data_IF_600347199103
#
_entry.id   IF_600347199103
#
_cell.length_a   1.000
_cell.length_b   1.000
_cell.length_c   1.000
_cell.angle_alpha   90.00
_cell.angle_beta   90.00
_cell.angle_gamma   90.00
#
_symmetry.space_group_name_H-M   'P 1'
#
loop_
_entity.id
_entity.type
_entity.pdbx_description
1 polymer ?
#
# COMPACT_ATOMS: atom_id res chain seq x y z
N UNK A 1 6.60 -10.74 -17.14
CA UNK A 1 6.30 -9.97 -16.05
C UNK A 1 6.13 -8.81 -15.62
N UNK A 2 5.17 -8.39 -15.45
CA UNK A 2 4.30 -6.70 -15.87
C UNK A 2 5.03 -6.04 -14.70
N UNK A 3 4.75 -6.45 -13.35
CA UNK A 3 4.90 -5.82 -12.13
C UNK A 3 6.23 -6.44 -11.18
N UNK A 4 6.89 -5.90 -10.86
CA UNK A 4 7.85 -6.79 -9.69
C UNK A 4 8.69 -6.11 -9.03
N UNK A 5 8.00 -6.54 -7.05
CA UNK A 5 8.78 -5.82 -6.28
C UNK A 5 10.40 -5.30 -5.96
N UNK A 6 10.26 -4.24 -6.03
CA UNK A 6 12.08 -3.89 -6.09
C UNK A 6 12.11 -4.09 -4.22
N UNK A 7 13.49 -4.66 -4.51
CA UNK A 7 13.78 -5.16 -2.85
C UNK A 7 14.39 -4.06 -2.05
N UNK A 8 14.18 -3.10 -1.97
CA UNK A 8 14.53 -1.51 -1.24
C UNK A 8 14.90 -1.79 0.21
N UNK A 9 13.76 -2.84 0.77
CA UNK A 9 13.75 -3.79 2.10
C UNK A 9 15.30 -4.45 2.45
N UNK A 10 16.06 -4.94 1.50
CA UNK A 10 17.39 -5.45 1.52
C UNK A 10 18.28 -5.16 1.71
N UNK A 11 18.48 -3.33 1.30
CA UNK A 11 19.47 -2.42 1.09
C UNK A 11 19.47 -1.77 2.51
N UNK A 12 18.10 -1.56 2.63
CA UNK A 12 17.89 -0.86 4.02
C UNK A 12 17.89 -1.85 5.35
N UNK A 13 17.55 -3.06 5.38
CA UNK A 13 17.92 -3.84 6.01
C UNK A 13 19.51 -4.30 6.79
N UNK A 14 20.06 -4.20 5.50
CA UNK A 14 21.82 -3.85 5.84
C UNK A 14 22.51 -2.92 6.07
N UNK A 15 21.60 -1.94 5.61
CA UNK A 15 22.47 -0.95 6.84
C UNK A 15 21.95 -0.83 7.78
N UNK A 16 20.51 -1.11 8.16
CA UNK A 16 19.65 0.02 9.52
C UNK A 16 20.49 -1.66 10.34
N UNK A 17 20.86 -2.56 9.88
CA UNK A 17 21.62 -4.16 10.74
C UNK A 17 23.36 -4.07 11.29
N UNK A 18 23.70 -3.43 9.69
CA UNK A 18 25.24 -3.20 10.29
C UNK A 18 25.99 -2.34 9.88
N UNK A 19 25.13 -1.30 9.51
CA UNK A 19 26.00 0.42 9.69
C UNK A 19 26.43 0.51 8.04
N UNK A 20 26.26 -0.21 6.69
CA UNK A 20 27.02 -0.47 5.78
C UNK A 20 26.86 0.74 4.84
N UNK A 21 27.71 1.45 4.85
CA UNK A 21 27.21 2.91 4.42
C UNK A 21 27.63 2.40 2.87
N UNK A 22 27.32 1.74 2.13
CA UNK A 22 27.43 1.38 0.34
C UNK A 22 26.17 0.89 0.67
N UNK A 23 25.33 0.16 1.48
CA UNK A 23 23.78 0.46 1.09
C UNK A 23 23.16 1.53 1.17
N UNK A 24 23.90 2.25 2.08
CA UNK A 24 23.34 3.87 2.36
C UNK A 24 23.50 4.58 0.87
N UNK A 25 24.53 4.62 0.35
CA UNK A 25 24.73 5.18 -0.62
C UNK A 25 23.89 4.67 -1.96
N UNK A 26 23.38 3.54 -2.12
CA UNK A 26 22.81 2.81 -2.93
C UNK A 26 21.39 3.23 -2.45
N UNK A 27 20.76 3.35 -1.68
CA UNK A 27 19.58 3.83 -1.01
C UNK A 27 19.62 5.16 -1.51
N UNK A 28 19.94 6.04 -1.33
CA UNK A 28 20.23 7.54 -1.88
C UNK A 28 20.36 7.56 -2.98
N UNK A 29 21.10 6.83 -3.83
CA UNK A 29 21.04 7.13 -5.36
C UNK A 29 20.10 6.56 -6.47
N UNK A 30 19.99 5.12 -5.97
CA UNK A 30 18.85 3.94 -7.05
C UNK A 30 17.46 4.33 -6.41
N UNK A 31 17.58 4.79 -4.98
CA UNK A 31 16.26 4.44 -4.37
C UNK A 31 15.38 5.75 -3.49
N UNK A 32 16.30 6.91 -4.38
CA UNK A 32 16.37 8.72 -3.65
C UNK A 32 14.91 8.81 -3.25
N UNK A 33 13.68 8.51 -4.07
CA UNK A 33 12.13 8.65 -3.20
C UNK A 33 12.31 8.41 -2.54
N UNK A 34 11.88 6.70 -2.64
CA UNK A 34 11.81 5.91 -1.50
C UNK A 34 12.55 5.95 0.14
N UNK A 35 13.68 6.54 -0.69
CA UNK A 35 14.72 6.86 1.28
C UNK A 35 14.18 7.82 1.71
N UNK A 36 13.73 9.15 0.91
CA UNK A 36 13.39 10.14 1.41
C UNK A 36 11.99 10.31 1.92
N UNK A 37 10.65 9.55 1.42
CA UNK A 37 9.24 9.13 1.97
C UNK A 37 9.22 8.22 2.99
N UNK A 38 10.24 7.37 2.91
CA UNK A 38 10.45 6.55 4.29
C UNK A 38 11.10 7.36 5.61
N UNK A 39 12.15 8.28 4.87
CA UNK A 39 12.58 8.86 6.19
C UNK A 39 11.84 10.23 6.81
N UNK A 40 11.11 11.13 5.90
CA UNK A 40 10.48 12.07 5.97
C UNK A 40 8.58 11.82 6.34
N UNK A 41 8.26 11.14 5.90
CA UNK A 41 6.66 10.74 5.69
C UNK A 41 6.45 9.60 6.64
N UNK A 42 7.05 8.53 6.11
CA UNK A 42 6.56 7.37 6.90
C UNK A 42 7.33 7.38 8.63
N UNK A 43 8.66 7.65 8.76
CA UNK A 43 9.05 7.22 10.37
C UNK A 43 8.97 8.74 10.58
N UNK A 44 8.58 9.66 10.25
CA UNK A 44 9.08 11.36 10.61
C UNK A 44 9.92 11.17 11.49
N UNK A 45 11.31 11.63 10.80
CA UNK A 45 12.58 11.41 11.61
C UNK A 45 13.35 13.57 11.07
N UNK A 46 12.68 13.56 10.43
CA UNK A 46 13.14 14.80 9.96
C UNK A 46 13.61 15.11 8.14
N UNK A 47 14.21 15.96 7.74
CA UNK A 47 14.64 16.26 6.49
C UNK A 47 15.67 15.31 5.62
N UNK A 48 15.52 14.67 4.65
CA UNK A 48 16.76 13.28 4.16
C UNK A 48 17.73 14.50 3.62
N UNK A 49 17.81 15.52 3.61
CA UNK A 49 19.20 16.40 3.49
C UNK A 49 19.61 17.25 4.94
N UNK A 50 18.69 16.88 6.05
CA UNK A 50 19.56 17.31 7.51
C UNK A 50 20.48 16.96 7.86
N UNK A 51 22.39 17.40 8.61
CA UNK A 51 22.81 17.04 8.98
C UNK A 51 22.64 15.65 10.18
N UNK A 52 23.53 14.76 9.82
CA UNK A 52 23.23 13.62 10.38
C UNK A 52 21.60 12.98 10.52
N UNK A 53 20.99 12.90 9.51
CA UNK A 53 19.71 12.22 8.85
C UNK A 53 19.85 10.75 8.99
N UNK A 54 21.28 10.35 8.27
CA UNK A 54 21.13 9.04 8.50
C UNK A 54 21.52 8.54 9.47
N UNK A 55 22.37 9.35 10.37
CA UNK A 55 22.70 8.54 11.88
C UNK A 55 21.55 8.52 12.50
N UNK A 56 20.43 9.08 12.86
CA UNK A 56 19.40 9.45 13.19
C UNK A 56 18.40 8.16 12.79
N UNK A 57 18.30 7.86 11.49
CA UNK A 57 17.59 6.78 10.89
C UNK A 57 18.12 5.26 11.27
N UNK A 58 19.47 5.17 11.47
CA UNK A 58 20.63 4.30 12.04
C UNK A 58 20.14 3.88 13.23
N UNK A 59 20.03 4.70 14.11
CA UNK A 59 20.02 4.62 15.45
C UNK A 59 18.64 4.42 15.76
N UNK A 60 17.66 5.15 15.28
CA UNK A 60 16.59 4.65 15.26
C UNK A 60 15.84 3.23 15.40
N UNK A 61 16.45 2.62 14.26
CA UNK A 61 16.59 0.81 14.35
C UNK A 61 17.16 0.21 15.55
N UNK A 62 18.12 1.05 16.27
CA UNK A 62 18.63 0.07 17.18
C UNK A 62 18.18 -0.59 18.50
N UNK A 63 17.15 -0.13 18.28
CA UNK A 63 15.79 -0.71 19.12
C UNK A 63 16.02 -2.24 18.82
N UNK A 64 15.68 -2.78 19.89
CA UNK A 64 15.70 -4.42 20.09
C UNK A 64 14.45 -4.51 19.18
N UNK A 65 13.72 -4.21 19.11
CA UNK A 65 12.09 -4.52 18.94
C UNK A 65 12.11 -4.68 17.37
N UNK A 66 12.64 -3.14 16.43
CA UNK A 66 12.79 -2.92 15.67
C UNK A 66 13.68 -3.91 14.56
N UNK A 67 14.79 -4.28 15.54
CA UNK A 67 15.66 -5.62 15.06
C UNK A 67 14.95 -6.65 14.44
N UNK A 68 14.18 -7.32 15.58
CA UNK A 68 13.46 -8.62 15.38
C UNK A 68 12.21 -8.15 14.33
N UNK A 69 11.52 -6.93 13.93
CA UNK A 69 10.84 -6.67 12.97
C UNK A 69 11.39 -7.12 11.58
N UNK A 70 12.83 -6.37 11.35
CA UNK A 70 13.49 -6.46 10.00
C UNK A 70 13.61 -7.75 10.11
N UNK A 71 14.46 -8.82 10.73
CA UNK A 71 14.65 -9.84 10.91
C UNK A 71 13.31 -10.88 10.10
N UNK A 72 12.11 -10.27 11.29
CA UNK A 72 11.04 -11.45 11.01
C UNK A 72 10.53 -10.69 9.47
N UNK A 73 10.51 -10.05 8.76
CA UNK A 73 10.18 -9.20 7.75
C UNK A 73 11.43 -10.04 6.78
N UNK A 74 12.52 -9.85 6.75
CA UNK A 74 13.53 -10.85 5.61
C UNK A 74 12.96 -11.86 5.86
N UNK A 75 12.53 -13.19 6.44
CA UNK A 75 12.46 -14.66 6.85
C UNK A 75 10.98 -14.28 6.18
N UNK A 76 10.21 -13.79 6.43
CA UNK A 76 8.81 -14.08 6.03
C UNK A 76 8.47 -13.60 4.29
N UNK A 77 9.52 -12.88 4.29
CA UNK A 77 9.81 -12.19 2.31
C UNK A 77 10.56 -13.17 1.97
N UNK A 78 11.51 -13.87 2.25
CA UNK A 78 12.61 -14.25 1.58
C UNK A 78 11.95 -14.33 -0.11
N UNK A 79 10.65 -15.13 -0.13
CA UNK A 79 10.15 -15.53 -1.63
C UNK A 79 9.05 -13.96 -1.38
N UNK A 80 8.58 -13.51 -2.83
CA UNK A 80 7.75 -12.50 -3.38
C UNK A 80 7.46 -12.71 -4.72
N UNK A 81 7.32 -13.91 -4.92
CA UNK A 81 7.17 -14.94 -6.47
C UNK A 81 5.08 -14.55 -6.51
N UNK A 82 4.64 -15.02 -5.35
CA UNK A 82 3.80 -14.87 -5.00
C UNK A 82 3.04 -13.62 -5.07
N UNK A 83 3.09 -12.76 -4.65
CA UNK A 83 2.81 -11.46 -4.44
C UNK A 83 3.31 -10.39 -5.96
N UNK A 84 4.49 -10.96 -6.42
CA UNK A 84 4.96 -10.64 -8.04
C UNK A 84 3.79 -10.94 -8.86
N UNK A 85 3.28 -12.18 -8.59
CA UNK A 85 2.33 -12.76 -10.12
C UNK A 85 1.26 -12.10 -9.95
N UNK A 86 0.69 -12.17 -8.81
CA UNK A 86 -0.81 -11.62 -7.96
C UNK A 86 -0.49 -9.76 -8.48
N UNK A 87 0.46 -9.02 -8.29
CA UNK A 87 0.71 -7.89 -8.60
C UNK A 87 0.52 -7.51 -9.99
N UNK A 88 1.33 -8.38 -10.61
CA UNK A 88 1.11 -8.99 -12.41
C UNK A 88 -0.10 -8.82 -13.08
N UNK A 89 -0.81 -10.14 -12.30
CA UNK A 89 -2.40 -10.06 -12.75
C UNK A 89 -3.13 -8.98 -12.52
N UNK A 90 -3.63 -8.43 -12.15
CA UNK A 90 -4.31 -7.21 -11.19
C UNK A 90 -4.14 -5.78 -12.48
N UNK A 91 -2.95 -5.68 -12.27
CA UNK A 91 -2.34 -4.68 -12.75
C UNK A 91 -3.04 -4.86 -14.85
N UNK A 92 -2.18 -6.38 -15.03
CA UNK A 92 -2.84 -7.06 -16.34
C UNK A 92 -4.49 -6.20 -16.79
N UNK A 93 -5.11 -6.44 -15.81
CA UNK A 93 -6.78 -6.61 -15.65
C UNK A 93 -7.20 -5.14 -15.66
N UNK A 94 -6.61 -4.19 -14.22
CA UNK A 94 -6.55 -3.03 -14.55
C UNK A 94 -6.55 -1.67 -16.03
N UNK A 95 -4.96 -2.09 -16.24
CA UNK A 95 -5.29 -1.46 -17.70
C UNK A 95 -6.36 -1.88 -18.80
N UNK A 96 -6.91 -3.43 -18.79
CA UNK A 96 -7.72 -3.12 -19.99
C UNK A 96 -9.16 -2.91 -19.25
N UNK A 97 -9.47 -2.43 -18.28
CA UNK A 97 -10.46 -2.24 -17.19
C UNK A 97 -10.34 0.12 -17.70
N UNK A 98 -9.21 0.14 -17.24
CA UNK A 98 -9.19 1.80 -17.17
C UNK A 98 -7.96 1.97 -18.33
N UNK A 99 -8.10 2.17 -19.73
CA UNK A 99 -7.23 2.61 -20.95
C UNK A 99 -6.60 3.69 -20.36
N UNK A 100 -5.05 4.14 -20.80
CA UNK A 100 -4.93 4.73 -20.09
C UNK A 100 -4.17 4.88 -18.31
N UNK A 101 -4.36 3.90 -17.43
CA UNK A 101 -3.92 3.75 -16.45
C UNK A 101 -2.36 3.54 -16.22
N UNK A 102 -1.49 3.89 -15.90
CA UNK A 102 -0.25 3.73 -15.80
C UNK A 102 0.25 3.17 -14.58
N UNK A 103 1.47 1.91 -15.49
CA UNK A 103 1.51 1.07 -13.49
C UNK A 103 3.22 2.16 -12.97
N UNK A 104 2.26 1.35 -11.73
CA UNK A 104 3.59 2.76 -10.71
C UNK A 104 4.57 1.22 -10.52
N UNK A 105 6.00 1.70 -10.17
CA UNK A 105 7.13 0.65 -9.89
C UNK A 105 6.49 0.83 -8.50
N UNK A 106 6.65 -0.84 -7.79
CA UNK A 106 6.37 -1.06 -6.65
C UNK A 106 7.63 -1.84 -6.23
N UNK A 107 8.34 -0.61 -4.64
CA UNK A 107 8.93 -1.49 -3.86
C UNK A 107 8.45 -2.28 -2.18
N UNK A 108 9.40 -2.46 -1.98
CA UNK A 108 9.20 -2.86 -0.65
C UNK A 108 9.78 -2.25 0.57
N UNK A 109 9.75 -1.92 1.97
CA UNK A 109 10.46 -1.27 2.70
C UNK A 109 9.91 -2.26 4.06
N UNK A 110 10.52 -1.43 5.27
CA UNK A 110 10.50 -1.72 6.54
C UNK A 110 9.90 -0.35 7.36
N UNK A 111 8.27 -0.03 7.59
CA UNK A 111 7.98 0.88 8.13
C UNK A 111 7.94 1.08 9.62
N UNK A 112 8.55 0.86 10.31
CA UNK A 112 8.65 0.30 11.89
C UNK A 112 6.72 0.28 12.18
N UNK A 113 5.93 -0.25 11.58
CA UNK A 113 4.52 -0.37 12.12
C UNK A 113 3.83 0.52 11.36
N UNK A 114 4.24 1.99 10.89
CA UNK A 114 3.90 3.52 11.04
C UNK A 114 2.85 3.03 9.89
N UNK A 115 2.85 2.57 8.90
CA UNK A 115 2.03 2.78 7.40
C UNK A 115 2.32 1.27 6.69
N UNK A 116 0.96 0.94 5.86
CA UNK A 116 1.05 -0.69 5.61
C UNK A 116 1.10 -0.10 3.75
N UNK A 117 0.76 0.31 3.33
CA UNK A 117 1.07 1.35 1.94
C UNK A 117 0.96 2.64 1.43
N UNK A 118 2.28 3.12 0.84
CA UNK A 118 2.56 4.47 0.84
C UNK A 118 2.25 4.27 -0.61
N UNK A 119 1.61 5.49 -1.76
CA UNK A 119 1.67 5.80 -2.44
C UNK A 119 1.96 7.41 -2.76
N UNK A 120 3.11 7.33 -3.63
CA UNK A 120 3.59 8.77 -4.08
C UNK A 120 3.99 8.69 -5.70
N UNK A 121 4.12 9.88 -6.00
CA UNK A 121 5.08 9.62 -7.73
C UNK A 121 5.27 8.67 -8.58
N UNK A 122 4.38 8.08 -8.91
CA UNK A 122 4.21 6.71 -9.51
C UNK A 122 4.79 5.20 -8.92
N UNK A 123 5.09 5.50 -7.19
CA UNK A 123 5.02 4.76 -6.76
C UNK A 123 4.65 3.91 -5.50
N UNK A 124 4.49 2.73 -5.45
CA UNK A 124 3.23 2.08 -4.18
C UNK A 124 5.01 1.42 -3.32
N UNK A 125 4.93 1.78 -1.85
CA UNK A 125 5.97 1.34 -1.08
C UNK A 125 4.85 0.37 0.06
N UNK A 126 5.53 -0.95 -0.27
CA UNK A 126 4.98 -1.69 1.18
C UNK A 126 5.79 -2.13 2.20
N UNK A 127 4.66 -1.66 2.99
CA UNK A 127 6.02 -1.94 4.63
C UNK A 127 5.45 -3.85 4.78
N UNK A 128 6.36 -4.41 4.70
CA UNK A 128 6.57 -5.83 4.93
C UNK A 128 6.40 -6.67 6.09
N UNK A 129 6.90 -5.44 7.39
CA UNK A 129 6.35 -5.76 8.79
C UNK A 129 5.14 -5.07 8.62
N UNK A 130 4.41 -4.70 7.85
CA UNK A 130 2.59 -4.51 8.25
C UNK A 130 2.06 -6.02 8.03
N UNK A 131 2.85 -7.32 7.87
CA UNK A 131 1.87 -8.04 6.99
C UNK A 131 2.37 -9.36 7.77
N UNK A 132 3.08 -9.58 8.70
CA UNK A 132 3.62 -10.83 9.48
C UNK A 132 2.63 -11.40 9.73
N UNK A 133 1.07 -11.15 10.21
CA UNK A 133 -0.06 -12.19 10.15
C UNK A 133 -0.25 -11.47 11.30
N UNK A 134 -1.69 -11.78 11.41
CA UNK A 134 -2.89 -11.33 12.62
C UNK A 134 -2.28 -11.49 14.24
N UNK A 135 -1.26 -13.00 13.96
CA UNK A 135 -1.24 -13.49 15.38
C UNK A 135 0.30 -13.15 15.47
N UNK A 136 1.02 -12.39 14.61
CA UNK A 136 2.29 -11.91 15.20
C UNK A 136 2.36 -11.22 16.60
N UNK A 137 3.09 -11.62 17.46
CA UNK A 137 3.06 -11.60 19.00
C UNK A 137 3.46 -10.05 18.95
N UNK A 138 4.03 -9.42 18.39
CA UNK A 138 4.48 -7.91 18.75
C UNK A 138 3.16 -7.10 18.26
N UNK A 139 2.34 -7.70 17.15
CA UNK A 139 1.08 -6.81 16.83
C UNK A 139 0.07 -6.65 18.24
N UNK A 140 -0.04 -6.85 19.10
CA UNK A 140 -0.62 -7.85 19.77
C UNK A 140 -0.60 -6.51 20.85
N UNK A 141 0.34 -5.52 20.94
CA UNK A 141 1.03 -4.77 21.83
C UNK A 141 0.59 -3.31 21.20
N UNK A 142 0.58 -3.42 19.94
CA UNK A 142 0.21 -1.92 19.22
C UNK A 142 -1.20 -1.46 18.16
N UNK A 143 -1.83 -2.95 18.04
CA UNK A 143 -3.28 -2.84 17.32
C UNK A 143 -4.27 -4.10 18.24
N UNK A 144 -5.56 -3.46 18.07
CA UNK A 144 -6.77 -4.51 18.10
C UNK A 144 -6.81 -5.58 17.11
N UNK A 145 -7.42 -6.29 17.77
CA UNK A 145 -7.68 -7.78 17.08
C UNK A 145 -8.12 -7.38 15.80
N UNK A 146 -9.26 -6.34 15.50
CA UNK A 146 -9.99 -5.92 14.56
C UNK A 146 -9.18 -5.46 13.55
N UNK A 147 -8.00 -4.65 14.04
CA UNK A 147 -7.08 -4.48 13.11
C UNK A 147 -5.82 -5.05 12.54
N UNK A 148 -5.83 -6.01 13.37
CA UNK A 148 -4.83 -7.47 13.21
C UNK A 148 -5.52 -8.29 11.65
N UNK A 149 -6.72 -8.22 11.73
CA UNK A 149 -7.35 -9.04 10.43
C UNK A 149 -7.02 -8.87 9.17
N UNK A 150 -6.34 -7.43 8.73
CA UNK A 150 -6.16 -7.00 8.08
C UNK A 150 -4.37 -6.48 7.63
N UNK A 151 -3.98 -7.23 8.75
CA UNK A 151 -2.03 -7.43 8.52
C UNK A 151 -1.24 -8.56 8.46
N UNK A 152 -1.94 -9.19 7.10
CA UNK A 152 -1.19 -10.55 6.62
C UNK A 152 -0.89 -10.44 5.02
N UNK A 153 0.17 -11.51 5.20
CA UNK A 153 0.22 -11.41 3.58
C UNK A 153 -0.51 -11.17 2.42
N UNK A 154 -1.93 -11.80 2.37
CA UNK A 154 -3.23 -12.00 1.49
C UNK A 154 -3.93 -10.87 1.14
N UNK A 155 -3.28 -9.42 2.51
CA UNK A 155 -3.79 -8.38 1.77
C UNK A 155 -2.80 -7.08 1.26
N UNK A 156 -1.63 -7.92 1.08
CA UNK A 156 -0.82 -6.69 0.46
C UNK A 156 -0.85 -6.26 -0.90
N UNK A 157 -1.44 -7.33 -1.99
CA UNK A 157 -2.22 -6.79 -3.50
C UNK A 157 -3.46 -6.04 -2.96
N UNK A 158 -4.49 -6.35 -2.43
CA UNK A 158 -6.10 -5.64 -2.23
C UNK A 158 -5.08 -4.47 -1.82
N UNK A 159 -4.33 -4.47 -0.73
CA UNK A 159 -4.20 -2.89 -0.05
C UNK A 159 -3.23 -2.09 -1.50
N UNK A 160 -2.44 -2.79 -1.64
CA UNK A 160 -1.82 -2.11 -2.92
C UNK A 160 -2.52 -0.91 -4.26
N UNK A 161 -3.95 -1.74 -4.37
CA UNK A 161 -4.76 -1.66 -5.44
C UNK A 161 -5.44 -0.75 -5.38
N UNK A 162 -6.15 -1.03 -3.50
CA UNK A 162 -7.29 0.12 -3.03
C UNK A 162 -6.55 1.64 -2.85
N UNK A 163 -5.38 1.51 -2.53
CA UNK A 163 -4.28 2.54 -2.39
C UNK A 163 -3.79 3.65 -3.29
N UNK A 164 -3.23 2.73 -4.25
CA UNK A 164 -2.92 3.23 -5.65
C UNK A 164 -4.28 3.80 -6.43
N UNK A 165 -5.42 3.28 -6.74
CA UNK A 165 -6.86 3.64 -6.84
C UNK A 165 -7.20 4.72 -5.96
N UNK A 166 -7.33 5.10 -4.55
CA UNK A 166 -7.58 6.10 -4.26
C UNK A 166 -6.60 7.07 -4.34
N UNK A 167 -5.20 7.27 -4.51
CA UNK A 167 -4.22 8.09 -5.41
C UNK A 167 -4.79 8.53 -6.88
N UNK A 168 -5.11 7.93 -7.86
CA UNK A 168 -5.68 8.36 -9.51
C UNK A 168 -6.51 8.64 -9.04
N UNK A 169 -7.69 8.53 -8.85
CA UNK A 169 -9.14 9.03 -8.31
C UNK A 169 -9.98 9.59 -6.82
N UNK A 170 -8.89 10.25 -6.82
CA UNK A 170 -9.26 11.03 -5.37
C UNK A 170 -10.52 11.16 -4.96
N UNK A 171 -11.12 11.53 -3.73
CA UNK A 171 -12.68 12.41 -3.48
C UNK A 171 -11.80 13.76 -3.69
N UNK A 172 -12.80 14.55 -4.20
CA UNK A 172 -12.55 16.05 -4.37
C UNK A 172 -13.42 16.54 -2.87
N UNK A 173 -12.44 17.09 -2.19
CA UNK A 173 -13.00 17.61 -0.55
C UNK A 173 -13.03 18.91 -1.08
N UNK A 174 -14.33 18.74 -1.50
CA UNK A 174 -14.81 20.27 -1.13
C UNK A 174 -15.52 21.02 0.59
N UNK A 175 -15.02 20.22 1.52
CA UNK A 175 -15.55 20.53 2.41
C UNK A 175 -17.19 19.88 2.92
N UNK A 176 -17.39 19.60 2.38
CA UNK A 176 -19.15 19.38 2.32
C UNK A 176 -19.60 17.49 2.36
N UNK A 177 -18.77 16.79 1.80
CA UNK A 177 -18.93 15.41 1.76
C UNK A 177 -19.12 14.86 3.17
N UNK A 178 -20.20 14.44 3.16
CA UNK A 178 -20.88 13.24 4.48
C UNK A 178 -20.32 11.98 4.31
N UNK A 179 -20.33 11.33 5.67
CA UNK A 179 -19.55 9.86 5.83
C UNK A 179 -20.33 8.68 4.76
N UNK A 180 -21.33 9.07 4.17
CA UNK A 180 -22.08 7.93 3.35
C UNK A 180 -21.67 8.17 1.97
N UNK A 181 -20.83 9.50 1.95
CA UNK A 181 -20.35 9.49 0.47
C UNK A 181 -18.70 9.12 0.72
N UNK A 182 -18.34 9.48 1.25
CA UNK A 182 -17.43 8.72 1.51
C UNK A 182 -16.95 7.23 1.82
N UNK A 183 -17.62 6.43 2.12
CA UNK A 183 -17.83 5.26 2.47
C UNK A 183 -18.43 5.06 0.96
N UNK A 184 -19.05 5.78 -0.23
CA UNK A 184 -19.17 5.22 -0.99
C UNK A 184 -18.84 5.24 -2.29
N UNK A 185 -17.64 6.81 -1.86
CA UNK A 185 -16.16 6.58 -2.61
C UNK A 185 -15.62 5.61 -2.28
N UNK A 186 -15.13 5.10 -1.11
CA UNK A 186 -14.48 3.48 -0.86
C UNK A 186 -14.82 2.21 -1.17
N UNK A 187 -16.31 2.29 -1.60
CA UNK A 187 -16.94 1.15 -1.90
C UNK A 187 -16.82 0.82 -3.74
N UNK A 188 -16.80 2.19 -4.23
CA UNK A 188 -16.35 2.19 -5.73
C UNK A 188 -14.76 1.37 -5.45
N UNK A 189 -13.83 1.82 -5.10
CA UNK A 189 -12.66 1.44 -4.78
C UNK A 189 -12.15 0.12 -4.46
N UNK A 190 -12.96 -0.35 -4.11
CA UNK A 190 -13.31 -1.52 -3.05
C UNK A 190 -13.75 -2.49 -3.96
N UNK A 191 -14.81 -2.14 -4.44
CA UNK A 191 -15.91 -2.83 -5.55
C UNK A 191 -14.85 -3.14 -7.16
N UNK A 192 -14.03 -1.84 -7.51
CA UNK A 192 -13.17 -2.38 -8.34
C UNK A 192 -11.52 -2.91 -7.87
N UNK A 193 -11.39 -2.97 -7.39
CA UNK A 193 -10.14 -3.89 -6.68
C UNK A 193 -11.06 -5.52 -6.02
N UNK A 194 -12.19 -5.52 -5.74
CA UNK A 194 -12.66 -7.00 -5.56
C UNK A 194 -12.69 -7.74 -7.54
N UNK A 195 -13.11 -6.63 -8.35
CA UNK A 195 -13.15 -6.98 -9.81
C UNK A 195 -11.86 -7.79 -10.78
N UNK A 196 -10.90 -7.21 -10.20
CA UNK A 196 -9.94 -6.87 -10.98
C UNK A 196 -8.78 -8.22 -10.22
N UNK A 197 -9.39 -8.55 -8.62
CA UNK A 197 -8.74 -9.43 -7.91
C UNK A 197 -9.36 -11.15 -8.46
N UNK A 198 -10.35 -10.70 -9.03
CA UNK A 198 -11.48 -12.11 -8.89
C UNK A 198 -12.08 -12.56 -8.35
N UNK A 199 -11.95 -12.32 -7.24
CA UNK A 199 -12.73 -12.60 -5.51
C UNK A 199 -13.52 -11.83 -5.27
N UNK A 200 -14.53 -11.78 -4.52
CA UNK A 200 -15.31 -10.40 -3.55
C UNK A 200 -14.27 -10.88 -2.23
N UNK A 201 -13.02 -10.06 -2.23
CA UNK A 201 -12.34 -9.67 -0.92
C UNK A 201 -12.76 -8.56 0.35
N UNK A 202 -13.12 -7.57 -0.85
CA UNK A 202 -13.65 -6.58 0.31
C UNK A 202 -15.16 -6.82 0.56
N UNK A 203 -15.83 -6.47 1.64
CA UNK A 203 -16.91 -6.53 1.91
C UNK A 203 -17.97 -5.78 2.84
N UNK A 204 -18.68 -5.07 1.96
CA UNK A 204 -19.45 -4.35 2.93
C UNK A 204 -20.86 -3.95 2.35
N UNK A 205 -21.78 -3.16 2.79
CA UNK A 205 -23.20 -3.01 2.05
C UNK A 205 -23.04 -2.35 0.97
N UNK A 206 -22.04 -1.18 0.88
CA UNK A 206 -21.95 0.09 0.26
C UNK A 206 -21.32 -0.66 -1.14
N UNK A 207 -20.10 -1.38 -0.72
CA UNK A 207 -19.82 -2.71 -2.31
C UNK A 207 -20.98 -3.36 -2.69
N UNK A 208 -21.74 -3.68 -1.95
CA UNK A 208 -23.10 -4.14 -2.43
C UNK A 208 -24.25 -3.01 -3.26
N UNK A 209 -24.24 -1.79 -2.67
CA UNK A 209 -24.33 -0.64 -3.36
C UNK A 209 -24.27 -0.52 -4.80
N UNK A 210 -22.67 -0.18 -4.75
CA UNK A 210 -22.24 -0.38 -6.17
C UNK A 210 -22.19 -1.30 -6.81
N UNK A 211 -22.26 -2.95 -6.76
CA UNK A 211 -22.43 -4.11 -7.44
C UNK A 211 -23.96 -4.14 -8.24
N UNK A 212 -25.29 -3.56 -7.00
CA UNK A 212 -26.51 -3.32 -7.77
C UNK A 212 -26.70 -2.29 -8.77
N UNK A 213 -26.13 -1.20 -8.60
CA UNK A 213 -25.59 0.18 -9.72
C UNK A 213 -24.95 -0.51 -10.37
N UNK A 214 -23.71 -1.17 -10.64
CA UNK A 214 -23.20 -1.74 -11.99
C UNK A 214 -24.00 -2.62 -12.80
N UNK A 215 -25.17 -3.39 -11.91
CA UNK A 215 -25.86 -4.93 -12.60
C UNK A 215 -26.87 -3.89 -13.60
N UNK A 216 -27.47 -2.88 -12.91
CA UNK A 216 -28.22 -2.22 -13.81
C UNK A 216 -28.00 -1.43 -14.72
N UNK A 217 -26.96 -1.08 -14.51
CA UNK A 217 -25.96 0.19 -15.64
C UNK A 217 -25.20 -0.60 -16.44
N UNK A 218 -25.35 -1.57 -17.23
CA UNK A 218 -24.31 -2.35 -17.86
C UNK A 218 -23.64 -1.75 -19.15
N UNK A 219 -24.05 -0.52 -19.38
CA UNK A 219 -23.31 0.82 -20.00
C UNK A 219 -22.14 1.13 -19.63
N UNK A 220 -22.46 1.22 -18.20
CA UNK A 220 -21.45 2.00 -17.63
C UNK A 220 -19.87 1.16 -17.27
N UNK A 221 -18.87 2.13 -17.84
CA UNK A 221 -17.27 1.80 -17.71
C UNK A 221 -17.25 1.45 -16.29
N UNK A 222 -16.05 0.85 -15.76
CA UNK A 222 -15.53 1.10 -14.42
C UNK A 222 -14.78 2.54 -14.55
N UNK A 223 -14.13 3.35 -15.71
CA UNK A 223 -13.81 4.28 -15.67
C UNK A 223 -14.89 5.35 -15.13
N UNK A 224 -15.93 5.24 -16.10
CA UNK A 224 -16.86 6.46 -15.69
C UNK A 224 -17.60 5.83 -14.07
N UNK A 225 -17.68 4.83 -13.21
CA UNK A 225 -18.13 4.88 -11.96
C UNK A 225 -16.70 5.46 -11.57
N UNK A 226 -15.79 5.07 -11.61
CA UNK A 226 -14.75 5.78 -10.27
C UNK A 226 -14.81 7.47 -10.34
N UNK A 227 -14.88 7.68 -11.54
CA UNK A 227 -15.24 9.40 -11.95
C UNK A 227 -16.41 10.00 -11.05
N UNK A 228 -17.48 9.07 -10.83
CA UNK A 228 -18.84 9.74 -10.44
C UNK A 228 -18.82 10.22 -9.24
N UNK A 229 -18.82 11.63 -9.41
CA UNK A 229 -19.01 12.19 -7.94
C UNK A 229 -20.42 12.48 -7.46
N UNK A 230 -21.15 12.48 -8.21
CA UNK A 230 -22.49 12.48 -7.87
C UNK A 230 -23.39 11.31 -7.42
N UNK A 231 -22.84 11.02 -5.73
CA UNK A 231 -23.34 9.71 -4.59
C UNK A 231 -24.75 10.23 -5.00
N UNK A 232 -25.67 10.31 -5.39
CA UNK A 232 -27.32 10.64 -4.75
C UNK A 232 -27.82 9.43 -5.84
N UNK A 233 -26.64 9.53 -7.15
CA UNK A 233 -27.18 7.42 -7.70
C UNK A 233 -27.17 5.86 -7.42
N UNK A 234 -26.62 6.35 -6.46
CA UNK A 234 -26.44 5.21 -5.39
C UNK A 234 -27.94 4.65 -4.30
N UNK A 235 -28.78 4.03 -4.84
CA UNK A 235 -29.62 3.69 -3.55
C UNK A 235 -29.21 3.06 -2.41
N UNK A 236 -28.65 3.40 -1.45
CA UNK A 236 -28.26 3.30 -0.02
C UNK A 236 -29.31 2.61 0.54
#
# INVERSE_FOLDING_TARGET
MLVEVQRYDRLESRYLTTGDFSALQQMNTTYPMETRTLIEDVLDLGEVNEPYINSKFLNFYQDSLLQVLISDAEAEYADMDDINKELSSVFMKLQKLLPGLEIPTVYAQIGALNQSVVVGDKLIGISLDKYLGENYSVYKKYYSEQQRQSMTREYIVPDCIVFYLLSVYPMEDHGVNTQVEKDLHMAKIMWTANKVLGKRFFKSDYVNVVDRFMRKHKSISVAALLKLDDYSKFEV
#
